data_IF_817541720074
#
_entry.id   IF_817541720074
#
_cell.length_a   1.000
_cell.length_b   1.000
_cell.length_c   1.000
_cell.angle_alpha   90.00
_cell.angle_beta   90.00
_cell.angle_gamma   90.00
#
_symmetry.space_group_name_H-M   'P 1'
#
loop_
_entity.id
_entity.type
_entity.pdbx_description
1 polymer ?
#
# COMPACT_ATOMS: atom_id res chain seq x y z
N UNK A 1 -23.14 -32.19 33.47
CA UNK A 1 -22.35 -31.11 32.96
C UNK A 1 -21.28 -30.39 31.67
N UNK A 2 -21.84 -29.90 30.93
CA UNK A 2 -20.86 -29.80 29.61
C UNK A 2 -20.60 -28.00 29.88
N UNK A 3 -19.74 -27.09 30.43
CA UNK A 3 -19.32 -26.11 30.77
C UNK A 3 -18.88 -25.32 28.97
N UNK A 4 -19.75 -24.74 28.94
CA UNK A 4 -19.32 -23.41 27.71
C UNK A 4 -18.37 -23.07 27.23
N UNK A 5 -17.05 -23.67 26.49
CA UNK A 5 -16.01 -23.55 26.53
C UNK A 5 -16.23 -22.35 24.71
N UNK A 6 -16.70 -21.59 24.75
CA UNK A 6 -17.57 -20.78 23.33
C UNK A 6 -16.31 -19.82 23.84
N UNK A 7 -15.09 -19.87 23.01
CA UNK A 7 -14.26 -18.98 21.97
C UNK A 7 -14.06 -17.28 23.10
N UNK A 8 -13.50 -17.17 23.61
CA UNK A 8 -12.76 -16.02 23.39
C UNK A 8 -12.71 -15.16 22.54
N UNK A 9 -11.71 -15.82 21.62
CA UNK A 9 -11.10 -15.55 20.50
C UNK A 9 -12.46 -15.55 19.36
N UNK A 10 -13.36 -16.05 19.02
CA UNK A 10 -14.36 -15.63 18.30
C UNK A 10 -15.42 -14.39 18.56
N UNK A 11 -15.65 -14.22 20.42
CA UNK A 11 -15.99 -12.82 20.68
C UNK A 11 -15.06 -11.49 20.50
N UNK A 12 -13.42 -11.71 20.49
CA UNK A 12 -12.69 -10.68 19.90
C UNK A 12 -13.09 -10.11 18.51
N UNK A 13 -12.88 -11.29 17.81
CA UNK A 13 -12.73 -11.33 16.21
C UNK A 13 -14.41 -10.48 16.12
N UNK A 14 -15.29 -11.14 16.49
CA UNK A 14 -16.41 -10.30 16.02
C UNK A 14 -16.58 -9.35 16.61
N UNK A 15 -16.05 -8.79 17.65
CA UNK A 15 -16.14 -7.03 18.34
C UNK A 15 -15.44 -6.42 17.03
N UNK A 16 -14.04 -6.74 16.41
CA UNK A 16 -13.13 -6.36 15.99
C UNK A 16 -13.78 -6.16 14.57
N UNK A 17 -14.55 -7.17 14.10
CA UNK A 17 -15.28 -7.09 12.50
C UNK A 17 -16.13 -5.60 12.81
N UNK A 18 -16.53 -5.94 14.10
CA UNK A 18 -17.71 -4.59 14.21
C UNK A 18 -17.26 -3.26 14.04
N UNK A 19 -15.74 -3.38 14.32
CA UNK A 19 -15.03 -1.88 14.22
C UNK A 19 -14.56 -1.89 12.88
N UNK A 20 -14.43 -2.79 12.23
CA UNK A 20 -13.54 -2.40 10.79
C UNK A 20 -14.77 -3.12 9.97
N UNK A 21 -16.10 -2.37 10.11
CA UNK A 21 -16.71 -2.75 8.52
C UNK A 21 -16.61 -2.39 7.52
N UNK A 22 -17.17 -2.28 6.38
CA UNK A 22 -17.19 -2.09 4.48
C UNK A 22 -17.50 -0.49 4.80
N UNK A 23 -18.62 -0.42 5.53
CA UNK A 23 -19.63 0.93 5.41
C UNK A 23 -18.89 2.33 6.26
N UNK A 24 -17.33 2.02 7.47
CA UNK A 24 -16.56 2.42 8.10
C UNK A 24 -15.09 2.47 6.85
N UNK A 25 -14.79 1.62 6.57
CA UNK A 25 -14.25 1.93 5.32
C UNK A 25 -14.40 3.00 4.61
N UNK A 26 -15.28 2.94 3.60
CA UNK A 26 -15.79 3.77 2.76
C UNK A 26 -16.18 5.25 3.24
N UNK A 27 -16.02 5.49 4.12
CA UNK A 27 -16.02 6.98 4.58
C UNK A 27 -14.41 7.77 4.42
N UNK A 28 -13.56 6.66 4.11
CA UNK A 28 -12.46 7.19 4.48
C UNK A 28 -11.28 6.60 2.90
N UNK A 29 -12.39 6.26 2.28
CA UNK A 29 -11.79 6.40 0.80
C UNK A 29 -11.74 7.45 -0.23
N UNK A 30 -10.82 7.87 -1.16
CA UNK A 30 -10.87 9.67 -1.49
C UNK A 30 -12.36 9.62 -3.03
N UNK A 31 -12.74 10.25 -2.68
CA UNK A 31 -13.37 10.29 -3.82
C UNK A 31 -12.93 11.17 -5.18
N UNK A 32 -13.18 10.77 -6.44
CA UNK A 32 -12.67 11.19 -7.34
C UNK A 32 -13.54 12.04 -8.68
N UNK A 33 -12.83 12.95 -8.98
CA UNK A 33 -13.66 13.73 -10.13
C UNK A 33 -13.24 13.56 -11.09
N UNK A 34 -14.18 14.19 -12.40
CA UNK A 34 -13.88 14.26 -13.88
C UNK A 34 -12.42 15.13 -14.07
N UNK A 35 -12.53 16.28 -12.99
CA UNK A 35 -11.35 16.98 -13.49
C UNK A 35 -10.01 16.95 -13.03
N UNK A 36 -9.76 15.77 -11.99
CA UNK A 36 -9.18 15.47 -11.53
C UNK A 36 -7.75 14.93 -12.34
N UNK A 37 -6.92 15.18 -11.98
CA UNK A 37 -5.20 14.66 -12.71
C UNK A 37 -4.40 13.63 -11.93
N UNK A 38 -3.22 13.82 -12.48
CA UNK A 38 -2.53 12.70 -11.58
C UNK A 38 -1.89 13.35 -10.48
N UNK A 39 -1.85 14.87 -10.50
CA UNK A 39 -1.43 15.00 -9.17
C UNK A 39 -2.12 15.57 -8.54
N UNK A 40 -3.03 15.01 -8.41
CA UNK A 40 -4.15 15.29 -7.25
C UNK A 40 -4.24 14.25 -6.25
N UNK A 41 -3.87 12.65 -6.92
CA UNK A 41 -4.03 11.84 -5.98
C UNK A 41 -3.04 11.46 -5.35
N UNK A 42 -2.52 10.45 -4.46
CA UNK A 42 -1.75 10.61 -3.29
C UNK A 42 -0.64 10.06 -4.03
N UNK A 43 0.64 9.92 -4.12
CA UNK A 43 2.02 9.53 -4.14
C UNK A 43 2.77 8.47 -2.82
N UNK A 44 2.99 7.76 -3.36
CA UNK A 44 3.59 6.79 -2.20
C UNK A 44 4.73 6.02 -2.76
N UNK A 45 5.52 6.46 -1.38
CA UNK A 45 7.17 5.85 -1.75
C UNK A 45 7.49 4.49 -1.05
N UNK A 46 7.67 3.29 -1.52
CA UNK A 46 8.24 2.05 -1.01
C UNK A 46 9.10 2.02 -0.66
N UNK A 47 9.75 1.74 0.77
CA UNK A 47 11.15 1.51 1.04
C UNK A 47 10.92 0.27 1.98
N UNK A 48 11.33 -0.54 0.64
CA UNK A 48 11.32 -2.18 1.12
C UNK A 48 11.75 -2.74 0.11
N UNK A 49 12.60 -3.74 0.16
CA UNK A 49 13.80 -5.12 -0.60
C UNK A 49 14.76 -4.61 -0.40
N UNK A 50 15.56 -5.35 0.01
CA UNK A 50 17.04 -5.40 -0.39
C UNK A 50 17.75 -5.98 -1.09
N UNK A 51 18.52 -5.92 -1.50
CA UNK A 51 19.62 -6.65 -2.72
C UNK A 51 18.72 -8.10 -2.90
N UNK A 52 18.25 -8.50 -3.71
CA UNK A 52 18.30 -10.01 -3.70
C UNK A 52 16.89 -10.23 -2.92
N UNK A 53 16.04 -9.06 -2.65
CA UNK A 53 15.23 -9.43 -1.79
C UNK A 53 13.59 -8.31 -2.49
N UNK A 54 13.65 -8.27 -3.99
CA UNK A 54 12.68 -7.17 -4.42
C UNK A 54 11.59 -7.65 -4.29
N UNK A 55 11.04 -8.77 -4.69
CA UNK A 55 9.88 -9.12 -4.28
C UNK A 55 8.61 -8.42 -3.19
N UNK A 56 9.55 -8.07 -2.03
CA UNK A 56 9.01 -7.66 -0.99
C UNK A 56 8.23 -6.31 -1.42
N UNK A 57 9.23 -5.49 -2.22
CA UNK A 57 9.36 -4.25 -2.55
C UNK A 57 7.73 -4.41 -4.17
N UNK A 58 8.14 -5.25 -5.14
CA UNK A 58 7.74 -5.26 -5.94
C UNK A 58 5.51 -5.42 -5.42
N UNK A 59 5.89 -6.11 -4.81
CA UNK A 59 4.32 -6.72 -4.12
C UNK A 59 3.85 -5.58 -3.54
N UNK A 60 4.15 -4.88 -2.40
CA UNK A 60 4.26 -3.34 -1.47
C UNK A 60 3.41 -2.35 -2.93
N UNK A 61 4.68 -2.17 -4.02
CA UNK A 61 4.20 -1.58 -5.05
C UNK A 61 2.80 -1.56 -5.97
N UNK A 62 2.98 -2.66 -6.63
CA UNK A 62 1.71 -3.47 -7.04
C UNK A 62 0.59 -2.99 -6.09
N UNK A 63 0.15 -3.62 -4.57
CA UNK A 63 -0.89 -3.08 -3.87
C UNK A 63 -1.06 -1.89 -3.78
N UNK A 64 -0.25 -0.86 -3.56
CA UNK A 64 -0.35 0.82 -4.12
C UNK A 64 -0.96 1.44 -5.11
N UNK A 65 -0.17 0.63 -6.31
CA UNK A 65 -0.49 0.97 -7.49
C UNK A 65 -2.52 0.87 -7.65
N UNK A 66 -2.58 -0.72 -7.16
CA UNK A 66 -3.93 -0.92 -7.69
C UNK A 66 -4.85 -0.83 -6.69
N UNK A 67 -4.78 -0.58 -5.24
CA UNK A 67 -5.35 0.69 -4.21
C UNK A 67 -5.62 2.00 -4.89
N UNK A 68 -5.15 2.44 -6.17
CA UNK A 68 -5.62 3.72 -6.52
C UNK A 68 -4.19 4.78 -6.17
N UNK A 69 -3.06 4.32 -5.71
CA UNK A 69 -1.82 5.75 -5.92
C UNK A 69 -2.22 6.24 -7.13
N UNK A 70 -1.86 7.39 -7.34
CA UNK A 70 -1.56 8.04 -8.84
C UNK A 70 -0.29 8.03 -8.88
N UNK A 71 1.03 7.59 -8.17
CA UNK A 71 2.44 7.11 -8.76
C UNK A 71 3.10 6.43 -6.95
N UNK A 72 3.49 5.61 -7.49
CA UNK A 72 3.71 4.77 -6.62
C UNK A 72 5.78 4.60 -6.85
N UNK A 73 6.60 5.25 -5.88
CA UNK A 73 7.83 5.16 -6.39
C UNK A 73 8.44 3.80 -5.37
N UNK A 74 9.34 3.62 -5.60
CA UNK A 74 10.50 2.74 -5.04
C UNK A 74 11.79 3.20 -4.67
N UNK A 75 12.52 2.98 -3.67
CA UNK A 75 13.33 3.48 -3.23
C UNK A 75 14.69 2.03 -3.64
N UNK A 76 14.96 2.31 -4.69
CA UNK A 76 16.47 1.75 -5.16
C UNK A 76 17.57 2.14 -5.03
N UNK A 77 18.69 2.58 -3.61
CA UNK A 77 19.32 3.37 -3.47
C UNK A 77 20.92 2.47 -4.26
N UNK A 78 21.08 1.47 -4.85
CA UNK A 78 21.63 0.32 -5.27
C UNK A 78 21.54 0.37 -6.88
N UNK A 79 20.45 0.87 -7.83
CA UNK A 79 20.20 0.49 -8.93
C UNK A 79 20.29 -0.72 -9.55
N UNK A 80 19.67 -1.55 -8.97
CA UNK A 80 19.54 -2.87 -9.28
C UNK A 80 18.18 -3.71 -9.59
N UNK A 81 17.50 -2.41 -9.36
CA UNK A 81 15.61 -3.12 -9.49
C UNK A 81 15.64 -3.49 -10.87
N UNK A 82 14.83 -4.46 -11.00
CA UNK A 82 13.95 -5.12 -12.05
C UNK A 82 13.29 -4.09 -13.04
N UNK A 83 13.63 -3.24 -13.41
CA UNK A 83 12.56 -2.15 -13.94
C UNK A 83 11.89 -2.43 -15.60
N UNK A 84 12.70 -3.48 -15.95
CA UNK A 84 12.25 -3.62 -17.73
C UNK A 84 10.85 -4.73 -17.28
N UNK A 85 10.79 -5.58 -16.23
CA UNK A 85 9.73 -6.19 -15.78
C UNK A 85 8.85 -5.31 -14.99
N UNK A 86 9.03 -4.58 -14.72
CA UNK A 86 7.62 -3.40 -13.65
C UNK A 86 7.88 -1.72 -14.08
N UNK A 87 7.89 -1.83 -15.04
CA UNK A 87 7.81 -0.20 -15.79
C UNK A 87 7.12 0.53 -15.11
N UNK A 88 5.76 0.35 -14.39
CA UNK A 88 5.02 1.07 -13.94
C UNK A 88 5.26 1.80 -12.79
N UNK A 89 6.30 1.46 -12.14
CA UNK A 89 6.96 1.93 -10.92
C UNK A 89 7.73 2.98 -11.34
N UNK A 90 8.15 4.16 -10.63
CA UNK A 90 9.17 5.02 -10.36
C UNK A 90 9.86 5.12 -9.75
N UNK A 91 11.59 5.04 -10.16
CA UNK A 91 12.73 4.57 -9.25
C UNK A 91 13.13 6.08 -8.81
N UNK A 92 13.40 5.70 -7.13
CA UNK A 92 14.42 7.25 -6.57
C UNK A 92 15.51 5.79 -6.23
N UNK A 93 16.60 6.96 -6.44
CA UNK A 93 18.03 6.65 -6.16
C UNK A 93 18.68 7.10 -5.26
N UNK A 94 17.87 8.42 -4.82
CA UNK A 94 18.40 9.00 -3.06
C UNK A 94 17.25 9.94 -2.70
N UNK A 95 16.90 10.06 -1.62
CA UNK A 95 16.19 10.80 -0.84
C UNK A 95 15.67 12.57 -0.94
N UNK A 96 17.36 12.61 -1.50
CA UNK A 96 17.21 14.38 -2.22
C UNK A 96 16.05 14.60 -3.62
N UNK A 97 16.21 13.66 -4.27
CA UNK A 97 14.96 13.62 -5.39
C UNK A 97 13.94 13.49 -4.90
N UNK A 98 13.48 13.71 -3.62
CA UNK A 98 11.82 13.72 -2.99
C UNK A 98 11.96 15.29 -2.95
N UNK A 99 12.45 16.04 -2.43
CA UNK A 99 12.52 17.40 -2.08
C UNK A 99 12.13 17.75 -3.16
N UNK A 100 12.13 17.51 -4.12
CA UNK A 100 12.01 18.64 -5.96
C UNK A 100 10.36 18.04 -6.26
N UNK A 101 9.66 17.28 -6.00
CA UNK A 101 8.63 16.70 -6.14
C UNK A 101 7.33 17.52 -5.35
#
# INVERSE_FOLDING_TARGET
>A
MKATVLNYQEKDIKLRLKKYNLANARVYLPRRYPKDNKTRGEKFLVIAGFQGKWGAAILCAKATARAGASYTYILDRQKKFPTVQNPDYLLIHQLKDISDF
#
